data_IF_687603986665
#
_entry.id   IF_687603986665
#
_cell.length_a   1.000
_cell.length_b   1.000
_cell.length_c   1.000
_cell.angle_alpha   90.00
_cell.angle_beta   90.00
_cell.angle_gamma   90.00
#
_symmetry.space_group_name_H-M   'P 1'
#
loop_
_entity.id
_entity.type
_entity.pdbx_description
1 polymer ?
#
# COMPACT_ATOMS: atom_id res chain seq x y z
N UNK A 1 -7.50 6.17 -34.40
CA UNK A 1 -6.53 5.41 -33.82
C UNK A 1 -5.28 5.05 -34.12
N UNK A 2 -4.88 6.25 -34.16
CA UNK A 2 -3.08 5.99 -34.78
C UNK A 2 -2.02 5.88 -33.16
N UNK A 3 -2.08 4.51 -33.21
CA UNK A 3 -0.89 3.74 -32.51
C UNK A 3 0.48 4.52 -32.66
N UNK A 4 0.66 5.84 -31.55
CA UNK A 4 1.91 6.17 -31.24
C UNK A 4 2.81 5.27 -31.26
N UNK A 5 3.69 4.52 -31.42
CA UNK A 5 4.36 3.57 -31.15
C UNK A 5 5.61 3.60 -31.52
N UNK A 6 6.14 4.86 -31.16
CA UNK A 6 7.71 4.96 -30.77
C UNK A 6 8.01 6.44 -30.06
N UNK A 7 7.18 7.13 -29.26
CA UNK A 7 7.41 8.19 -28.66
C UNK A 7 6.53 8.30 -26.55
N UNK A 8 7.03 9.25 -26.24
CA UNK A 8 6.65 9.24 -24.67
C UNK A 8 5.26 10.16 -24.98
N UNK A 9 4.18 10.29 -24.01
CA UNK A 9 3.24 10.79 -24.05
C UNK A 9 3.27 11.70 -22.75
N UNK A 10 2.73 13.03 -23.39
CA UNK A 10 2.78 14.09 -21.95
C UNK A 10 1.66 14.28 -22.25
N UNK A 11 0.73 14.02 -20.88
CA UNK A 11 -0.12 15.05 -20.49
C UNK A 11 -0.37 16.55 -19.86
N UNK A 12 -0.15 17.80 -21.22
CA UNK A 12 -0.01 18.37 -20.99
C UNK A 12 -1.07 19.31 -20.53
N UNK A 13 -2.39 19.19 -20.69
CA UNK A 13 -3.58 19.62 -20.69
C UNK A 13 -4.75 18.71 -19.86
N UNK A 14 -5.40 19.04 -19.00
CA UNK A 14 -6.55 18.45 -18.69
C UNK A 14 -6.97 17.44 -19.33
N UNK A 15 -7.41 16.24 -19.10
CA UNK A 15 -8.10 14.92 -20.12
C UNK A 15 -9.17 14.38 -19.19
N UNK A 16 -10.51 15.04 -19.68
CA UNK A 16 -11.61 14.84 -18.94
C UNK A 16 -12.28 14.42 -20.11
N UNK A 17 -13.14 13.18 -18.98
CA UNK A 17 -14.59 12.82 -19.89
C UNK A 17 -15.33 12.28 -18.77
N UNK A 18 -16.64 13.31 -18.83
CA UNK A 18 -17.64 12.99 -18.14
C UNK A 18 -18.33 11.50 -17.61
N UNK A 19 -18.27 10.55 -18.94
CA UNK A 19 -19.27 9.04 -18.81
C UNK A 19 -17.98 8.33 -19.28
N UNK A 20 -17.18 8.55 -19.91
CA UNK A 20 -16.05 7.19 -20.81
C UNK A 20 -15.19 7.05 -19.97
N UNK A 21 -14.28 6.43 -20.48
CA UNK A 21 -13.14 5.78 -20.01
C UNK A 21 -11.81 6.17 -20.68
N UNK A 22 -10.88 6.35 -20.13
CA UNK A 22 -9.22 7.02 -20.82
C UNK A 22 -8.29 6.02 -20.51
N UNK A 23 -7.67 5.78 -21.79
CA UNK A 23 -6.70 4.62 -22.23
C UNK A 23 -5.54 5.45 -22.48
N UNK A 24 -4.56 5.54 -21.85
CA UNK A 24 -3.07 5.95 -22.40
C UNK A 24 -2.42 4.98 -22.20
N UNK A 25 -1.69 4.17 -23.97
CA UNK A 25 -0.41 3.28 -24.01
C UNK A 25 0.75 3.85 -24.22
N UNK A 26 1.74 4.23 -23.68
CA UNK A 26 2.95 4.62 -24.12
C UNK A 26 4.15 3.82 -24.33
N UNK A 27 4.12 3.68 -25.78
CA UNK A 27 6.03 3.07 -25.91
C UNK A 27 6.68 3.37 -24.81
N UNK A 28 7.14 4.37 -24.54
CA UNK A 28 8.17 4.96 -23.83
C UNK A 28 7.60 5.68 -22.71
N UNK A 29 8.17 6.42 -22.02
CA UNK A 29 7.51 6.99 -20.56
C UNK A 29 6.39 8.09 -21.06
N UNK A 30 5.34 8.16 -19.71
CA UNK A 30 4.22 8.84 -19.65
C UNK A 30 4.08 9.38 -18.22
N UNK A 31 4.71 11.44 -19.08
CA UNK A 31 4.91 12.63 -18.45
C UNK A 31 2.99 12.92 -17.89
N UNK A 32 2.66 13.21 -16.92
CA UNK A 32 1.37 13.79 -16.32
C UNK A 32 1.60 14.90 -16.00
N UNK A 33 1.26 15.89 -16.40
CA UNK A 33 1.52 17.47 -15.57
C UNK A 33 0.16 17.86 -15.25
N UNK A 34 -0.81 17.30 -15.81
CA UNK A 34 -2.40 17.75 -15.34
C UNK A 34 -3.28 16.68 -15.21
N UNK A 35 -3.98 16.89 -14.54
CA UNK A 35 -5.26 15.67 -14.25
C UNK A 35 -5.72 15.33 -15.41
N UNK A 36 -6.10 14.02 -14.92
CA UNK A 36 -6.68 12.84 -15.81
C UNK A 36 -7.90 12.47 -15.46
N UNK A 37 -9.51 12.87 -15.52
CA UNK A 37 -10.50 12.41 -14.85
C UNK A 37 -11.37 11.45 -16.03
N UNK A 38 -11.78 10.44 -15.50
CA UNK A 38 -13.20 9.60 -16.28
C UNK A 38 -14.18 9.47 -15.08
N UNK A 39 -15.38 9.94 -15.77
CA UNK A 39 -16.13 9.03 -15.68
C UNK A 39 -16.17 7.37 -14.85
N UNK A 40 -15.81 6.92 -15.80
CA UNK A 40 -15.58 5.45 -15.78
C UNK A 40 -13.97 4.99 -15.00
N UNK A 41 -13.29 4.32 -15.70
CA UNK A 41 -12.07 3.53 -15.28
C UNK A 41 -10.99 4.30 -16.43
N UNK A 42 -9.58 4.59 -15.85
CA UNK A 42 -8.56 4.72 -16.05
C UNK A 42 -8.00 3.66 -16.25
N UNK A 43 -6.85 3.70 -17.80
CA UNK A 43 -5.94 2.71 -17.89
C UNK A 43 -4.60 3.03 -17.99
N UNK A 44 -3.30 3.39 -17.81
CA UNK A 44 -2.27 3.95 -17.86
C UNK A 44 -1.04 2.84 -18.03
N UNK A 45 -0.51 2.73 -19.53
CA UNK A 45 0.54 2.14 -19.50
C UNK A 45 1.70 2.90 -20.08
N UNK A 46 2.72 1.84 -19.50
CA UNK A 46 4.20 2.69 -20.33
C UNK A 46 5.38 1.61 -20.26
N UNK A 47 6.07 1.91 -21.36
CA UNK A 47 7.41 1.39 -20.97
C UNK A 47 8.82 1.85 -20.83
N UNK A 48 8.45 3.32 -20.35
CA UNK A 48 9.76 3.73 -20.11
C UNK A 48 9.64 4.77 -18.99
N UNK A 49 8.74 4.19 -18.06
CA UNK A 49 8.26 4.69 -16.50
C UNK A 49 7.04 5.79 -16.78
N UNK A 50 6.64 6.00 -15.56
CA UNK A 50 5.41 7.13 -15.56
C UNK A 50 5.41 8.05 -14.01
N UNK A 51 5.74 9.49 -14.84
CA UNK A 51 5.76 10.52 -13.91
C UNK A 51 4.63 11.02 -14.09
N UNK A 52 4.02 11.44 -12.48
CA UNK A 52 2.83 12.77 -12.50
C UNK A 52 3.47 13.63 -11.25
N UNK A 53 3.58 14.79 -12.19
CA UNK A 53 4.12 15.81 -11.24
C UNK A 53 3.00 17.14 -10.77
N UNK A 54 3.63 17.68 -9.58
CA UNK A 54 2.92 18.71 -9.01
C UNK A 54 1.87 18.34 -8.59
N UNK A 55 0.78 19.00 -8.33
CA UNK A 55 -0.64 19.14 -7.77
C UNK A 55 -1.40 18.10 -8.99
N UNK A 56 -1.47 17.82 -10.10
CA UNK A 56 -2.30 16.72 -10.76
C UNK A 56 -3.04 15.50 -10.46
N UNK A 57 -3.84 15.21 -10.29
CA UNK A 57 -4.86 14.45 -10.40
C UNK A 57 -5.24 13.45 -10.88
N UNK A 58 -5.06 11.74 -10.63
CA UNK A 58 -5.64 10.45 -11.62
C UNK A 58 -6.72 10.42 -11.25
N UNK A 59 -8.05 10.77 -11.12
CA UNK A 59 -9.56 10.01 -10.78
C UNK A 59 -10.82 9.48 -11.51
N UNK A 60 -10.84 8.16 -11.12
CA UNK A 60 -11.88 7.50 -12.01
C UNK A 60 -13.38 6.94 -11.15
N UNK A 61 -13.59 6.93 -11.85
CA UNK A 61 -15.73 6.69 -11.00
C UNK A 61 -16.27 7.89 -10.75
N UNK A 62 -16.08 9.08 -11.42
CA UNK A 62 -16.78 9.81 -11.23
C UNK A 62 -18.23 10.35 -11.67
N UNK A 63 -18.67 9.35 -12.49
CA UNK A 63 -19.94 9.00 -13.13
C UNK A 63 -21.17 8.73 -12.47
N UNK A 64 -21.92 9.14 -11.58
CA UNK A 64 -23.17 8.78 -10.98
C UNK A 64 -23.39 7.44 -11.05
N UNK A 65 -23.55 6.77 -12.70
CA UNK A 65 -23.78 5.52 -12.92
C UNK A 65 -22.71 4.82 -13.23
N UNK A 66 -21.47 4.88 -12.78
CA UNK A 66 -19.93 4.23 -12.99
C UNK A 66 -20.64 3.34 -12.10
N UNK A 67 -20.52 2.04 -12.60
CA UNK A 67 -20.60 0.55 -12.41
C UNK A 67 -19.18 0.16 -12.01
N UNK A 68 -18.01 0.60 -12.56
CA UNK A 68 -17.07 0.46 -12.44
C UNK A 68 -16.22 1.85 -12.25
N UNK A 69 -14.77 2.08 -11.68
CA UNK A 69 -14.36 3.23 -11.79
C UNK A 69 -13.04 3.23 -11.51
N UNK A 70 -12.20 2.02 -11.79
CA UNK A 70 -10.63 1.07 -11.18
C UNK A 70 -9.68 2.57 -11.83
N UNK A 71 -8.75 2.07 -11.37
CA UNK A 71 -7.62 3.21 -11.84
C UNK A 71 -6.34 2.14 -11.51
N UNK A 72 -6.04 1.69 -13.24
CA UNK A 72 -4.86 1.24 -13.39
C UNK A 72 -3.65 1.36 -14.03
N UNK A 73 -2.28 1.34 -13.58
CA UNK A 73 -1.45 1.84 -13.56
C UNK A 73 -0.53 1.27 -13.85
N UNK A 74 0.38 0.80 -15.13
CA UNK A 74 1.40 -0.55 -15.11
C UNK A 74 2.36 0.51 -16.23
N UNK A 75 3.53 -0.03 -15.81
CA UNK A 75 5.15 0.11 -16.32
C UNK A 75 5.76 -1.23 -16.36
N UNK A 76 5.74 -1.81 -17.81
CA UNK A 76 6.20 -2.99 -18.31
C UNK A 76 7.67 -3.18 -18.97
N UNK A 77 8.28 -1.65 -19.09
CA UNK A 77 9.86 -1.89 -19.73
C UNK A 77 10.76 -1.34 -18.52
N UNK A 78 10.73 0.10 -18.29
CA UNK A 78 12.11 0.79 -17.31
C UNK A 78 11.55 1.68 -17.22
N UNK A 79 12.23 2.17 -15.77
CA UNK A 79 12.04 3.27 -14.87
C UNK A 79 10.85 3.19 -14.16
N UNK A 80 10.75 3.87 -12.88
CA UNK A 80 9.87 3.91 -12.00
C UNK A 80 8.85 4.83 -12.86
N UNK A 81 7.43 4.13 -11.62
CA UNK A 81 6.37 4.63 -11.42
C UNK A 81 6.61 6.02 -10.44
N UNK A 82 6.17 7.05 -10.25
CA UNK A 82 6.00 8.34 -9.70
C UNK A 82 4.77 8.79 -9.47
N UNK A 83 4.12 8.99 -8.36
CA UNK A 83 2.64 9.12 -8.54
C UNK A 83 2.36 10.36 -7.87
N UNK A 84 1.34 11.33 -8.15
CA UNK A 84 0.98 12.06 -7.23
C UNK A 84 -0.18 11.70 -6.45
N UNK A 85 -1.13 12.72 -6.79
CA UNK A 85 -2.75 11.97 -5.98
C UNK A 85 -3.28 11.12 -6.95
N UNK A 86 -3.92 9.74 -6.67
CA UNK A 86 -4.64 8.82 -7.69
C UNK A 86 -5.90 8.25 -6.40
N UNK A 87 -6.94 8.47 -7.46
CA UNK A 87 -7.72 7.87 -6.71
C UNK A 87 -8.76 7.14 -7.54
N UNK A 88 -9.80 5.93 -7.10
CA UNK A 88 -11.09 5.41 -7.45
C UNK A 88 -11.71 5.74 -6.22
N UNK A 89 -13.29 6.13 -7.02
CA UNK A 89 -14.37 6.71 -6.08
C UNK A 89 -15.39 5.29 -5.99
N UNK A 90 -15.26 4.38 -7.02
CA UNK A 90 -15.83 3.26 -7.23
C UNK A 90 -15.75 2.04 -6.90
N UNK A 91 -14.09 1.69 -7.22
CA UNK A 91 -13.64 0.44 -7.28
C UNK A 91 -12.03 0.40 -6.99
N UNK A 92 -11.31 -0.48 -6.98
CA UNK A 92 -9.71 -0.94 -6.87
C UNK A 92 -9.18 0.36 -7.32
N UNK A 93 -7.86 0.51 -7.23
CA UNK A 93 -6.55 0.98 -7.67
C UNK A 93 -5.61 0.07 -8.11
N UNK A 94 -5.09 -0.30 -8.69
CA UNK A 94 -3.90 -1.36 -9.11
C UNK A 94 -2.80 -0.90 -9.85
N UNK A 95 -1.10 -0.89 -9.20
CA UNK A 95 -0.49 -0.12 -9.74
C UNK A 95 0.79 -1.30 -9.70
N UNK A 96 1.24 -1.37 -10.59
CA UNK A 96 2.26 -2.53 -11.23
C UNK A 96 3.38 -1.88 -12.28
N UNK A 97 4.47 -1.59 -11.42
CA UNK A 97 5.48 -2.04 -11.78
C UNK A 97 6.61 -2.90 -12.00
N UNK A 98 6.42 -3.87 -13.18
CA UNK A 98 6.94 -4.77 -13.98
C UNK A 98 8.65 -4.45 -14.15
N UNK A 99 9.14 -3.35 -14.40
CA UNK A 99 10.25 -3.17 -14.70
C UNK A 99 11.60 -3.18 -13.38
N UNK A 100 12.39 -3.99 -14.22
CA UNK A 100 13.15 -4.83 -13.20
C UNK A 100 13.84 -3.86 -12.07
N UNK A 101 14.24 -3.88 -10.86
CA UNK A 101 14.51 -2.66 -9.76
C UNK A 101 14.21 -1.57 -10.35
N UNK A 102 13.03 -1.40 -10.39
CA UNK A 102 12.22 0.37 -10.16
C UNK A 102 10.91 0.42 -9.43
N UNK A 103 10.88 1.26 -9.03
CA UNK A 103 10.37 1.21 -7.95
C UNK A 103 8.52 2.23 -8.13
N UNK A 104 8.17 1.95 -6.99
CA UNK A 104 6.98 2.73 -6.89
C UNK A 104 6.82 3.65 -5.99
N UNK A 105 6.33 5.09 -6.40
CA UNK A 105 7.22 6.06 -5.60
C UNK A 105 5.72 6.90 -5.04
N UNK A 106 5.52 6.69 -4.05
CA UNK A 106 4.07 7.80 -3.70
C UNK A 106 4.23 9.05 -2.95
N UNK A 107 4.15 10.03 -3.99
CA UNK A 107 4.87 11.30 -3.50
C UNK A 107 3.11 11.94 -2.57
N UNK A 108 1.88 11.35 -2.86
CA UNK A 108 0.55 11.61 -2.40
C UNK A 108 0.08 10.73 -2.19
N UNK A 109 -1.54 11.11 -1.71
CA UNK A 109 -2.15 10.20 -1.53
C UNK A 109 -2.74 8.87 -2.78
N UNK A 110 -2.68 7.62 -2.32
CA UNK A 110 -3.50 6.82 -3.15
C UNK A 110 -4.38 6.46 -2.36
N UNK A 111 -5.80 6.63 -3.03
CA UNK A 111 -7.50 6.69 -2.80
C UNK A 111 -8.06 5.38 -3.13
N UNK A 112 -8.61 4.42 -2.64
CA UNK A 112 -9.89 3.34 -3.48
C UNK A 112 -10.65 3.46 -2.42
N UNK A 113 -11.62 4.55 -2.02
CA UNK A 113 -12.60 4.48 -0.87
C UNK A 113 -13.79 3.75 -0.83
N UNK A 114 -13.96 3.22 -1.60
CA UNK A 114 -14.75 1.70 -2.22
C UNK A 114 -14.31 0.61 -2.19
N UNK A 115 -13.01 0.58 -2.81
CA UNK A 115 -12.40 -0.53 -2.93
C UNK A 115 -10.88 -1.07 -2.61
N UNK A 116 -10.38 -2.30 -3.30
CA UNK A 116 -8.54 -2.42 -2.99
C UNK A 116 -7.72 -1.41 -3.35
N UNK A 117 -6.31 -1.25 -2.58
CA UNK A 117 -5.48 -0.76 -2.99
C UNK A 117 -4.16 -2.32 -2.80
N UNK A 118 -4.12 -2.17 -4.75
CA UNK A 118 -2.78 -3.25 -5.40
C UNK A 118 -1.82 -2.55 -5.63
N UNK A 119 -0.70 -2.72 -4.44
CA UNK A 119 1.10 -2.51 -5.49
C UNK A 119 1.45 -3.31 -5.65
N UNK A 120 2.23 -3.72 -6.95
CA UNK A 120 3.65 -4.72 -7.14
C UNK A 120 4.70 -3.92 -7.55
N UNK A 121 5.71 -3.96 -7.22
CA UNK A 121 6.62 -3.43 -7.59
C UNK A 121 8.16 -4.70 -7.49
N UNK A 122 8.50 -4.31 -9.10
CA UNK A 122 9.75 -4.99 -9.27
C UNK A 122 11.42 -4.61 -8.81
N UNK A 123 11.01 -3.35 -7.97
CA UNK A 123 11.99 -2.83 -6.61
C UNK A 123 11.46 -2.16 -5.36
N UNK A 124 11.26 -0.82 -4.74
CA UNK A 124 10.79 -0.86 -3.53
C UNK A 124 9.38 -0.32 -4.10
N UNK A 125 8.46 -0.08 -2.60
CA UNK A 125 7.81 1.02 -2.52
C UNK A 125 7.94 1.67 -1.74
N UNK A 126 7.68 3.46 -1.98
CA UNK A 126 8.46 4.47 -1.71
C UNK A 126 7.61 5.54 -0.75
N UNK A 127 7.31 5.80 0.31
CA UNK A 127 6.68 7.48 0.46
C UNK A 127 7.90 8.25 0.57
N UNK A 128 7.52 9.25 -0.25
CA UNK A 128 7.48 10.75 0.07
C UNK A 128 7.26 11.00 1.30
N UNK A 129 8.32 11.85 1.86
CA UNK A 129 8.81 13.00 3.33
C UNK A 129 7.48 13.41 3.20
N UNK A 130 7.29 14.40 2.42
CA UNK A 130 6.20 15.54 2.11
C UNK A 130 4.45 15.05 2.37
N UNK A 131 4.77 14.01 2.55
CA UNK A 131 2.74 12.86 2.78
C UNK A 131 2.94 13.09 4.31
N UNK A 132 1.59 14.32 4.63
CA UNK A 132 0.82 14.37 6.22
C UNK A 132 -0.42 13.87 6.53
N UNK A 133 -0.04 12.45 6.48
CA UNK A 133 -1.46 11.18 6.54
C UNK A 133 -1.26 10.16 6.27
N UNK A 134 -2.27 9.54 5.49
CA UNK A 134 -2.31 8.52 4.94
C UNK A 134 -1.73 8.47 3.24
N UNK A 135 -0.41 7.88 2.81
CA UNK A 135 -0.13 7.14 1.59
C UNK A 135 -0.98 6.80 0.92
N UNK A 136 -1.88 5.58 1.67
CA UNK A 136 -2.66 4.85 1.13
C UNK A 136 -4.01 4.63 1.99
N UNK A 137 -4.73 4.63 1.55
CA UNK A 137 -6.50 4.35 1.90
C UNK A 137 -7.79 3.32 1.07
N UNK A 138 -7.87 2.32 1.65
CA UNK A 138 -8.63 1.52 1.01
C UNK A 138 -10.07 1.30 2.00
N UNK A 139 -11.13 1.29 1.19
CA UNK A 139 -12.38 0.95 1.69
C UNK A 139 -12.56 -0.83 1.89
N UNK A 140 -11.54 -1.63 1.22
CA UNK A 140 -11.26 -2.25 1.14
C UNK A 140 -9.88 -3.65 1.91
N UNK A 141 -9.01 -4.12 0.74
CA UNK A 141 -7.93 -4.60 1.36
C UNK A 141 -6.73 -3.75 0.59
N UNK A 142 -5.68 -4.11 1.14
CA UNK A 142 -4.38 -3.20 0.72
C UNK A 142 -3.41 -4.23 0.59
N UNK A 143 -3.06 -4.82 -0.30
CA UNK A 143 -2.08 -5.88 -0.85
C UNK A 143 -0.96 -5.10 -1.82
N UNK A 144 0.68 -5.11 -0.76
CA UNK A 144 1.66 -4.44 -1.04
C UNK A 144 2.79 -5.92 -1.40
N UNK A 145 3.14 -5.46 -2.29
CA UNK A 145 4.43 -6.47 -3.01
C UNK A 145 5.38 -5.71 -3.57
N UNK A 146 6.73 -6.26 -3.64
CA UNK A 146 8.09 -5.60 -3.55
C UNK A 146 9.07 -6.24 -3.63
N UNK A 147 9.90 -6.45 -4.71
CA UNK A 147 11.42 -7.45 -4.42
C UNK A 147 12.27 -6.94 -3.24
N UNK A 148 11.96 -5.65 -2.89
CA UNK A 148 13.16 -4.93 -2.47
C UNK A 148 12.23 -4.34 -1.29
N UNK A 149 12.34 -3.12 -0.84
CA UNK A 149 11.97 -2.88 0.54
C UNK A 149 10.39 -1.92 0.63
N UNK A 150 9.74 -2.47 1.38
CA UNK A 150 7.98 -1.55 1.48
C UNK A 150 8.15 -0.36 2.45
N UNK A 151 8.77 0.55 2.02
CA UNK A 151 8.80 1.82 3.61
C UNK A 151 10.03 1.74 3.84
N UNK A 152 10.95 2.59 4.80
CA UNK A 152 12.31 2.19 5.03
C UNK A 152 11.89 2.51 7.00
N UNK A 153 13.12 2.51 7.78
CA UNK A 153 12.79 2.45 9.26
C UNK A 153 12.68 3.94 9.41
N UNK A 154 13.32 5.22 8.21
CA UNK A 154 12.88 6.45 8.80
C UNK A 154 11.69 6.74 8.11
N UNK A 155 11.20 6.32 6.86
CA UNK A 155 9.97 6.43 6.24
C UNK A 155 8.73 5.36 6.14
N UNK A 156 8.03 4.78 6.92
CA UNK A 156 7.16 3.86 7.11
C UNK A 156 6.39 4.27 5.59
N UNK A 157 5.80 3.30 5.01
CA UNK A 157 4.26 3.55 4.13
C UNK A 157 3.12 3.76 5.19
N UNK A 158 2.17 4.50 5.22
CA UNK A 158 1.22 4.82 6.23
C UNK A 158 -0.27 4.58 5.54
N UNK A 159 -0.73 3.91 5.80
CA UNK A 159 -1.90 3.08 5.26
C UNK A 159 -2.86 3.16 6.38
N UNK A 160 -4.26 3.40 5.38
CA UNK A 160 -5.71 3.23 6.51
C UNK A 160 -6.46 2.40 5.71
N UNK A 161 -6.70 1.14 5.66
CA UNK A 161 -7.42 0.09 5.38
C UNK A 161 -9.15 -0.42 6.52
N UNK A 162 -10.16 -0.52 5.91
CA UNK A 162 -11.35 -0.82 6.11
C UNK A 162 -10.95 -2.71 6.21
N UNK A 163 -10.43 -3.10 5.35
CA UNK A 163 -10.06 -4.65 5.56
C UNK A 163 -9.01 -4.84 5.92
N UNK A 164 -8.32 -5.74 5.54
CA UNK A 164 -7.06 -6.58 5.54
C UNK A 164 -5.45 -5.38 4.96
N UNK A 165 -4.29 -5.91 5.47
CA UNK A 165 -3.57 -5.32 5.09
C UNK A 165 -2.54 -6.56 4.83
N UNK A 166 -2.29 -7.07 3.76
CA UNK A 166 -0.98 -7.69 3.43
C UNK A 166 0.38 -7.19 2.62
N UNK A 167 1.39 -8.04 3.30
CA UNK A 167 2.49 -7.33 2.77
C UNK A 167 3.55 -8.14 2.31
N UNK A 168 4.51 -8.16 1.15
CA UNK A 168 5.69 -9.51 0.97
C UNK A 168 6.81 -8.28 0.23
N UNK A 169 7.92 -8.51 0.95
CA UNK A 169 8.95 -7.64 0.59
C UNK A 169 10.09 -7.85 1.09
N UNK A 170 11.62 -7.18 0.91
CA UNK A 170 12.83 -7.72 1.65
C UNK A 170 12.53 -7.07 2.95
N UNK A 171 12.74 -5.70 2.82
CA UNK A 171 12.39 -5.11 4.45
C UNK A 171 10.52 -4.87 4.48
N UNK A 172 9.88 -4.37 5.50
CA UNK A 172 8.42 -4.36 5.66
C UNK A 172 8.51 -2.90 6.59
N UNK A 173 7.59 -1.45 6.21
CA UNK A 173 7.92 -0.79 7.30
C UNK A 173 6.86 -0.22 7.24
N UNK A 174 5.78 -0.58 8.03
CA UNK A 174 4.36 -0.04 7.89
C UNK A 174 4.15 0.77 9.40
N UNK A 175 2.92 1.97 9.00
CA UNK A 175 2.40 2.70 9.83
C UNK A 175 0.83 2.81 10.06
N UNK A 176 -0.36 2.64 10.91
CA UNK A 176 -1.55 2.90 10.61
C UNK A 176 -1.81 3.69 11.99
N UNK A 177 -1.62 5.32 11.81
CA UNK A 177 -1.81 6.19 12.39
C UNK A 177 -2.84 6.06 13.07
N UNK A 178 -4.11 5.91 12.91
CA UNK A 178 -5.21 6.20 13.40
C UNK A 178 -6.32 5.36 13.80
N UNK A 179 -6.09 3.92 13.16
CA UNK A 179 -6.65 2.78 13.03
C UNK A 179 -6.18 1.48 13.08
N UNK A 180 -7.17 0.71 13.64
CA UNK A 180 -6.99 -0.75 13.57
C UNK A 180 -6.39 -1.31 12.48
N UNK A 181 -5.21 -2.06 12.48
CA UNK A 181 -4.35 -2.95 11.77
C UNK A 181 -4.45 -3.81 11.99
N UNK A 182 -5.68 -4.79 10.25
CA UNK A 182 -5.83 -6.00 10.29
C UNK A 182 -4.59 -6.71 9.32
N UNK A 183 -3.59 -7.57 9.75
CA UNK A 183 -2.84 -8.14 9.06
C UNK A 183 -3.12 -9.64 8.68
N UNK A 184 -3.36 -9.58 7.27
CA UNK A 184 -3.88 -11.10 6.53
C UNK A 184 -2.61 -11.40 5.95
N UNK A 185 -1.51 -11.94 6.40
CA UNK A 185 -0.09 -12.01 5.54
C UNK A 185 1.06 -10.72 5.33
N UNK A 186 2.16 -11.17 6.30
CA UNK A 186 2.94 -10.02 6.21
C UNK A 186 4.66 -11.44 6.15
N UNK A 187 4.89 -11.22 4.69
CA UNK A 187 6.63 -12.26 4.20
C UNK A 187 7.15 -11.11 4.05
N UNK A 188 8.36 -10.95 5.12
CA UNK A 188 9.91 -10.60 4.71
C UNK A 188 11.18 -11.09 5.10
N UNK A 189 11.63 -10.71 3.45
CA UNK A 189 12.97 -11.61 3.84
C UNK A 189 13.90 -10.89 4.74
N UNK A 190 13.53 -10.08 5.47
CA UNK A 190 14.43 -9.09 6.59
C UNK A 190 13.40 -9.01 7.72
N UNK A 191 13.98 -7.47 8.04
CA UNK A 191 13.26 -6.52 9.13
C UNK A 191 11.55 -7.06 8.53
N UNK A 192 10.34 -6.31 9.83
CA UNK A 192 9.43 -6.48 9.74
C UNK A 192 8.96 -5.37 10.54
N UNK A 193 9.00 -4.16 10.82
CA UNK A 193 8.69 -2.72 11.63
C UNK A 193 7.00 -2.39 11.77
N UNK A 194 5.88 -2.61 12.12
CA UNK A 194 4.75 -2.17 11.77
C UNK A 194 4.79 -1.60 13.20
N UNK A 195 3.49 -0.91 13.23
CA UNK A 195 2.65 -0.14 14.16
C UNK A 195 1.60 0.85 14.20
N UNK A 196 1.00 0.83 14.70
CA UNK A 196 -0.29 1.68 15.28
C UNK A 196 -0.13 3.21 16.04
N UNK A 197 0.25 4.41 15.52
CA UNK A 197 1.25 5.08 16.34
C UNK A 197 -0.05 5.81 17.40
N UNK A 198 -1.24 6.49 16.91
CA UNK A 198 -2.24 7.35 17.43
C UNK A 198 -2.97 6.87 18.35
N UNK A 199 -3.95 6.00 17.26
CA UNK A 199 -4.91 4.53 18.21
C UNK A 199 -4.68 3.42 17.19
N UNK A 200 -5.51 2.00 17.96
CA UNK A 200 -6.03 1.10 16.92
C UNK A 200 -4.81 -0.20 17.57
N UNK A 201 -5.62 -0.98 17.02
CA UNK A 201 -4.81 -2.52 17.55
C UNK A 201 -4.30 -2.89 16.79
N UNK A 202 -3.11 -3.82 16.45
CA UNK A 202 -2.96 -4.77 15.43
C UNK A 202 -3.53 -6.34 15.71
N UNK A 203 -4.07 -6.55 14.91
CA UNK A 203 -4.92 -7.47 14.53
C UNK A 203 -4.15 -8.79 13.73
N UNK A 204 -3.97 -10.00 13.89
CA UNK A 204 -3.15 -10.67 13.24
C UNK A 204 -4.52 -11.82 12.81
N UNK A 205 -5.01 -12.02 11.92
CA UNK A 205 -6.66 -12.69 11.43
C UNK A 205 -6.03 -13.95 11.15
N UNK A 206 -6.96 -15.13 11.02
CA UNK A 206 -7.02 -16.44 10.91
C UNK A 206 -5.86 -16.71 9.65
N UNK A 207 -5.30 -17.73 9.79
CA UNK A 207 -4.63 -18.46 8.51
C UNK A 207 -3.42 -17.36 7.94
N UNK A 208 -3.24 -16.58 9.09
CA UNK A 208 -2.58 -15.59 8.72
C UNK A 208 -1.17 -16.03 9.38
N UNK A 209 0.45 -15.95 8.47
CA UNK A 209 1.51 -16.14 9.18
C UNK A 209 2.42 -14.07 8.99
N UNK A 210 2.25 -14.00 10.18
CA UNK A 210 4.26 -12.73 9.84
C UNK A 210 5.05 -13.28 10.16
N UNK A 211 6.12 -13.09 8.92
CA UNK A 211 7.61 -13.80 8.71
C UNK A 211 8.57 -12.84 8.60
N UNK A 212 9.56 -12.81 8.95
CA UNK A 212 10.76 -11.55 8.96
C UNK A 212 12.13 -12.24 9.89
N UNK A 213 13.39 -11.53 9.99
CA UNK A 213 14.60 -12.17 10.06
C UNK A 213 14.34 -11.55 12.09
N UNK A 214 14.03 -10.17 12.06
CA UNK A 214 13.62 -9.62 13.63
C UNK A 214 12.44 -8.34 13.22
N UNK A 215 11.51 -8.68 14.05
CA UNK A 215 9.95 -8.45 13.58
C UNK A 215 9.62 -7.41 15.12
N UNK A 216 9.37 -6.58 14.63
CA UNK A 216 8.78 -5.08 15.27
C UNK A 216 6.90 -5.02 15.35
N UNK A 217 6.23 -5.41 16.53
CA UNK A 217 4.99 -4.93 16.41
C UNK A 217 4.94 -4.33 17.57
N UNK A 218 3.97 -2.78 17.08
CA UNK A 218 3.99 -1.92 18.28
C UNK A 218 2.67 -0.86 18.28
N UNK A 219 2.11 -1.60 19.06
CA UNK A 219 0.54 -1.08 18.72
C UNK A 219 0.49 0.11 19.36
N UNK A 220 -0.79 1.13 19.22
CA UNK A 220 -0.86 2.06 20.63
C UNK A 220 -1.92 1.28 21.31
N UNK A 221 -2.98 0.59 21.02
CA UNK A 221 -3.42 -0.19 22.14
C UNK A 221 -3.28 -1.38 22.04
N UNK A 222 -4.11 -2.39 21.70
CA UNK A 222 -3.38 -4.01 22.08
C UNK A 222 -3.01 -4.76 20.80
N UNK A 223 -2.17 -6.11 21.18
CA UNK A 223 -1.77 -6.75 19.71
C UNK A 223 -2.42 -8.31 20.25
N UNK A 224 -3.34 -8.48 19.17
CA UNK A 224 -4.09 -9.87 19.31
C UNK A 224 -4.06 -10.66 17.75
N UNK A 225 -4.06 -12.07 18.29
CA UNK A 225 -4.14 -12.64 16.56
C UNK A 225 -5.92 -13.55 16.87
N UNK A 226 -6.26 -13.86 16.11
CA UNK A 226 -7.64 -13.96 15.55
C UNK A 226 -7.18 -15.72 15.08
N UNK A 227 -8.29 -16.71 15.23
CA UNK A 227 -8.33 -18.01 15.05
C UNK A 227 -7.66 -18.82 15.39
N UNK A 228 -7.47 -19.92 14.91
CA UNK A 228 -6.33 -21.39 15.19
C UNK A 228 -5.52 -21.05 14.23
N UNK A 229 -5.20 -20.47 12.89
CA UNK A 229 -3.82 -20.75 12.16
C UNK A 229 -3.68 -19.73 12.31
N UNK A 230 -2.21 -19.65 12.94
CA UNK A 230 -1.59 -18.23 13.31
C UNK A 230 -0.52 -18.34 13.71
N UNK A 231 0.60 -17.33 13.00
CA UNK A 231 1.95 -17.46 14.08
C UNK A 231 2.75 -16.29 13.23
N UNK A 232 3.64 -15.96 14.45
CA UNK A 232 4.49 -14.90 14.42
C UNK A 232 5.96 -15.72 13.88
N UNK A 233 6.54 -15.67 13.50
CA UNK A 233 7.90 -16.20 13.06
C UNK A 233 9.16 -15.41 12.81
N UNK A 234 9.75 -15.13 13.86
CA UNK A 234 11.14 -14.36 13.62
C UNK A 234 12.09 -15.49 13.45
N UNK A 235 13.18 -14.95 12.84
CA UNK A 235 14.39 -15.94 12.47
C UNK A 235 15.44 -15.56 13.79
N UNK A 236 15.16 -13.77 14.45
CA UNK A 236 15.79 -13.17 15.52
C UNK A 236 15.05 -13.18 16.28
N UNK A 237 14.97 -11.47 16.15
CA UNK A 237 14.29 -11.20 17.74
C UNK A 237 12.83 -10.91 17.30
N UNK A 238 11.76 -11.24 18.48
CA UNK A 238 10.40 -10.26 18.61
C UNK A 238 10.34 -9.55 19.39
N UNK A 239 9.86 -8.62 18.60
CA UNK A 239 9.58 -7.09 19.92
C UNK A 239 7.91 -7.13 19.50
N UNK A 240 7.01 -7.00 20.87
CA UNK A 240 6.15 -6.43 21.39
C UNK A 240 5.72 -5.65 21.74
N UNK A 241 5.26 -4.82 21.73
CA UNK A 241 4.92 -3.35 22.48
C UNK A 241 2.93 -3.28 22.27
N UNK A 242 2.04 -3.18 23.21
CA UNK A 242 1.23 -2.76 23.26
C UNK A 242 0.67 -1.64 24.48
N UNK A 243 0.51 -0.32 24.13
CA UNK A 243 1.19 0.89 24.51
C UNK A 243 -0.67 1.22 26.18
N UNK A 244 -1.82 0.86 25.44
CA UNK A 244 -2.80 0.99 26.00
C UNK A 244 -3.61 -0.04 26.16
N UNK A 245 -3.33 -0.94 26.23
CA UNK A 245 -3.89 -2.73 25.96
C UNK A 245 -3.02 -3.84 26.11
N UNK A 246 -3.57 -4.99 25.89
CA UNK A 246 -3.02 -6.09 26.27
C UNK A 246 -2.02 -6.75 24.86
N UNK A 247 -1.59 -7.97 25.16
CA UNK A 247 -0.78 -8.81 24.30
C UNK A 247 -1.59 -10.13 24.30
N UNK A 248 -2.17 -10.44 23.53
CA UNK A 248 -3.31 -11.52 23.35
C UNK A 248 -4.77 -11.46 24.13
N UNK A 249 -5.44 -12.06 24.45
CA UNK A 249 -6.82 -12.51 24.53
C UNK A 249 -6.71 -13.61 25.28
N UNK A 250 -7.57 -13.62 26.77
CA UNK A 250 -7.98 -14.71 27.41
C UNK A 250 -8.82 -16.37 26.28
N UNK A 251 -7.84 -17.09 26.54
CA UNK A 251 -8.08 -18.35 25.52
C UNK A 251 -7.93 -18.44 24.17
N UNK A 252 -7.29 -16.49 23.69
CA UNK A 252 -6.02 -17.15 22.49
C UNK A 252 -4.92 -16.05 22.70
N UNK A 253 -3.67 -16.62 22.89
CA UNK A 253 -2.66 -16.08 23.23
C UNK A 253 -1.82 -16.14 21.78
N UNK A 254 -0.72 -15.21 22.02
CA UNK A 254 -0.15 -15.22 20.98
C UNK A 254 0.76 -16.65 20.52
N UNK A 255 0.91 -16.95 19.29
CA UNK A 255 1.54 -17.99 18.97
C UNK A 255 2.77 -17.20 18.14
N UNK A 256 4.07 -17.52 18.76
CA UNK A 256 5.22 -17.22 17.88
C UNK A 256 6.16 -18.31 17.83
N UNK A 257 7.14 -17.69 16.97
CA UNK A 257 8.64 -18.63 17.10
C UNK A 257 9.41 -17.21 16.99
N UNK A 258 10.35 -17.46 17.94
CA UNK A 258 12.04 -16.74 18.13
C UNK A 258 12.91 -17.07 18.71
N UNK A 259 13.91 -16.57 18.37
CA UNK A 259 15.28 -16.67 19.14
C UNK A 259 15.30 -15.98 20.37
N UNK A 260 14.77 -14.84 20.44
CA UNK A 260 14.40 -13.75 21.82
C UNK A 260 13.07 -12.90 21.35
N UNK A 261 12.51 -12.70 22.94
CA UNK A 261 11.28 -12.10 22.68
C UNK A 261 11.52 -11.04 23.77
N UNK A 262 10.83 -9.60 23.35
CA UNK A 262 11.03 -8.58 23.94
C UNK A 262 9.07 -8.13 24.27
N UNK A 263 8.76 -8.52 25.15
CA UNK A 263 7.26 -7.81 25.22
C UNK A 263 7.04 -6.74 26.11
N UNK A 264 5.94 -5.80 25.70
CA UNK A 264 5.68 -4.66 26.49
C UNK A 264 4.56 -4.53 26.53
N UNK A 265 3.90 -4.38 27.51
CA UNK A 265 1.97 -3.98 27.88
C UNK A 265 2.33 -2.92 29.16
N UNK A 266 0.95 -1.72 28.91
CA UNK A 266 0.93 -1.01 30.07
C UNK A 266 -0.80 -1.09 30.22
N UNK A 267 -0.90 -1.76 31.67
CA UNK A 267 -1.99 -2.10 32.20
C UNK A 267 -2.41 -1.11 33.09
N UNK A 268 -3.74 -0.43 32.23
CA UNK A 268 -4.23 0.50 33.34
C UNK A 268 -5.35 -0.24 34.62
N UNK A 269 -4.51 0.46 35.62
CA UNK A 269 -4.88 0.28 36.60
C UNK A 269 -6.52 0.85 37.14
#
# INVERSE_FOLDING_TARGET
DESLQSGNIFVENNLVTSNGYINLDSAKALHIDKNIEAGHSITLNANGGIEQVGSSQIKAGTSSDAQDGSVTITNNGSGNISLGSVSSQKSDVNIINNALNADVILNSLVDASSGNVVIDAKGAIIQADSITGHAINAGGNINLTAQNDIGSASQKITVNADGTVSAAGTGIYLDSPEKTLNLAGITSGGIVDISTTTSGDINIKDNTEVTGTDITLSAANGIYQEGANKSITAQGKLSLTAQNGDLGKEGNAIVFKADSVKASYFKRC
#
